data_IF_165553985952
#
_entry.id   IF_165553985952
#
_cell.length_a   1.000
_cell.length_b   1.000
_cell.length_c   1.000
_cell.angle_alpha   90.00
_cell.angle_beta   90.00
_cell.angle_gamma   90.00
#
_symmetry.space_group_name_H-M   'P 1'
#
loop_
_entity.id
_entity.type
_entity.pdbx_description
1 polymer ?
#
# COMPACT_ATOMS: atom_id res chain seq x y z
N UNK A 1 -27.70 13.85 -3.70
CA UNK A 1 -26.88 13.69 -2.44
C UNK A 1 -25.74 12.75 -3.03
N UNK A 2 -25.02 13.57 -3.51
CA UNK A 2 -23.93 12.69 -4.29
C UNK A 2 -22.62 11.83 -3.29
N UNK A 3 -23.10 10.20 -4.15
CA UNK A 3 -22.42 9.64 -2.99
C UNK A 3 -21.10 9.49 -4.17
N UNK A 4 -20.15 10.32 -3.22
CA UNK A 4 -18.65 10.27 -3.78
C UNK A 4 -18.13 8.51 -3.43
N UNK A 5 -17.63 7.78 -4.29
CA UNK A 5 -17.29 5.94 -4.35
C UNK A 5 -15.75 6.49 -4.41
N UNK A 6 -15.49 7.22 -4.09
CA UNK A 6 -13.68 7.37 -3.13
C UNK A 6 -13.08 8.98 -2.69
N UNK A 7 -12.14 8.68 -1.88
CA UNK A 7 -11.60 9.90 -1.82
C UNK A 7 -10.16 9.36 -1.26
N UNK A 8 -9.23 10.95 -2.23
CA UNK A 8 -7.57 10.90 -1.98
C UNK A 8 -7.66 11.82 -0.96
N UNK A 9 -6.78 11.61 0.30
CA UNK A 9 -6.04 12.53 0.61
C UNK A 9 -4.93 12.45 0.89
N UNK A 10 -4.13 13.36 0.51
CA UNK A 10 -2.92 13.79 -0.02
C UNK A 10 -2.31 14.65 1.58
N UNK A 11 -1.13 14.45 1.82
CA UNK A 11 -0.50 15.70 2.87
C UNK A 11 1.02 15.41 3.15
N UNK A 12 1.32 16.53 3.63
CA UNK A 12 2.65 16.15 4.16
C UNK A 12 2.89 16.20 5.59
N UNK A 13 3.61 15.29 6.28
CA UNK A 13 3.86 15.04 7.77
C UNK A 13 5.58 15.25 7.96
N UNK A 14 5.88 15.78 8.91
CA UNK A 14 7.28 16.46 9.00
C UNK A 14 7.30 15.97 10.31
N UNK A 15 8.52 15.01 10.54
CA UNK A 15 9.03 14.10 11.74
C UNK A 15 9.93 15.98 12.80
N UNK A 16 9.63 15.94 13.88
CA UNK A 16 10.30 16.93 14.50
C UNK A 16 11.72 16.46 14.78
N UNK A 17 12.79 17.24 14.13
CA UNK A 17 14.13 16.92 14.57
C UNK A 17 14.96 16.45 15.70
N UNK A 18 15.33 15.48 15.78
CA UNK A 18 15.60 14.81 17.11
C UNK A 18 17.46 15.14 17.36
N UNK A 19 17.46 15.75 17.96
CA UNK A 19 19.17 16.19 18.92
C UNK A 19 20.71 15.93 17.67
N UNK A 20 20.23 14.28 17.08
CA UNK A 20 21.54 14.21 15.97
C UNK A 20 20.74 13.50 14.42
N UNK A 21 19.57 14.26 14.18
CA UNK A 21 18.81 14.06 12.63
C UNK A 21 18.57 15.04 12.16
N UNK A 22 18.39 15.38 10.70
CA UNK A 22 17.71 16.46 10.34
C UNK A 22 16.01 16.19 10.07
N UNK A 23 15.17 17.15 10.24
CA UNK A 23 13.61 17.36 9.65
C UNK A 23 13.58 16.41 8.80
N UNK A 24 12.57 15.73 8.92
CA UNK A 24 12.32 14.12 7.93
C UNK A 24 10.92 15.06 7.22
N UNK A 25 10.44 15.14 5.83
CA UNK A 25 9.49 15.59 5.55
C UNK A 25 8.96 14.62 4.45
N UNK A 26 7.94 13.59 4.62
CA UNK A 26 7.38 12.55 4.30
C UNK A 26 6.06 13.12 3.57
N UNK A 27 5.80 13.17 2.38
CA UNK A 27 4.89 13.17 1.67
C UNK A 27 4.09 11.80 1.73
N UNK A 28 2.70 11.97 1.67
CA UNK A 28 1.69 10.90 2.28
C UNK A 28 0.52 11.22 1.07
N UNK A 29 -0.11 9.65 0.51
CA UNK A 29 -1.29 9.88 0.09
C UNK A 29 -1.92 8.54 0.18
N UNK A 30 -3.38 8.71 0.71
CA UNK A 30 -4.15 7.73 1.10
C UNK A 30 -5.50 7.64 0.32
N UNK A 31 -5.52 6.44 -0.70
CA UNK A 31 -7.02 6.38 -1.02
C UNK A 31 -7.98 5.68 -0.11
N UNK A 32 -9.62 6.11 0.19
CA UNK A 32 -10.38 5.27 1.03
C UNK A 32 -11.42 4.83 -0.31
N UNK A 33 -12.06 4.07 -0.33
CA UNK A 33 -13.24 3.76 -0.82
C UNK A 33 -14.18 3.01 0.27
N UNK A 34 -15.71 3.12 0.37
CA UNK A 34 -16.72 2.50 1.39
C UNK A 34 -15.68 2.93 2.89
N UNK A 35 -15.71 3.52 3.43
CA UNK A 35 -14.69 3.41 4.69
C UNK A 35 -13.50 2.56 4.65
N UNK A 36 -12.98 2.58 3.91
CA UNK A 36 -11.85 1.67 3.70
C UNK A 36 -10.41 2.48 3.15
N UNK A 37 -9.16 2.11 4.15
CA UNK A 37 -7.96 2.54 3.36
C UNK A 37 -7.62 1.55 1.67
N UNK A 38 -7.61 1.77 1.01
CA UNK A 38 -7.66 1.17 -0.48
C UNK A 38 -6.25 0.80 -1.27
N UNK A 39 -5.57 2.15 -1.09
CA UNK A 39 -4.16 2.65 -1.23
C UNK A 39 -3.55 3.80 -0.30
N UNK A 40 -1.90 3.34 -0.33
CA UNK A 40 -1.27 4.38 0.13
C UNK A 40 0.07 4.21 -0.17
N UNK A 41 0.63 5.51 0.22
CA UNK A 41 1.89 5.75 -0.74
C UNK A 41 2.20 6.95 0.22
N UNK A 42 3.92 6.51 0.71
CA UNK A 42 4.47 7.60 1.58
C UNK A 42 6.32 7.26 1.04
N UNK A 43 6.89 8.65 1.03
CA UNK A 43 7.90 9.00 0.54
C UNK A 43 8.91 8.46 1.72
N UNK A 44 8.50 7.65 3.19
CA UNK A 44 9.20 7.56 4.42
C UNK A 44 10.44 6.36 3.76
N UNK A 45 9.92 5.65 2.83
CA UNK A 45 10.78 4.44 2.56
C UNK A 45 10.47 3.28 3.52
N UNK A 46 9.75 3.15 4.24
CA UNK A 46 9.31 2.17 5.08
C UNK A 46 8.83 1.00 4.70
N UNK A 47 9.34 -0.17 4.94
CA UNK A 47 9.54 -1.67 4.35
C UNK A 47 8.78 -2.22 5.24
N UNK A 48 8.02 -1.61 6.28
CA UNK A 48 7.04 -2.43 7.46
C UNK A 48 5.62 -2.64 6.48
N UNK A 49 5.24 -4.14 6.97
CA UNK A 49 3.90 -4.78 6.65
C UNK A 49 2.62 -3.84 6.57
N UNK A 50 2.57 -3.24 8.28
CA UNK A 50 2.02 -2.08 8.47
C UNK A 50 2.35 -0.87 7.99
N UNK A 51 1.06 0.26 8.08
CA UNK A 51 1.16 1.44 7.70
C UNK A 51 1.60 1.97 8.49
N UNK A 52 3.28 3.03 8.51
CA UNK A 52 4.08 3.74 8.64
C UNK A 52 3.20 4.94 9.70
N UNK A 53 4.16 5.61 10.72
CA UNK A 53 3.98 6.23 11.49
C UNK A 53 2.83 7.51 10.53
N UNK A 54 3.50 7.85 9.58
CA UNK A 54 2.90 9.08 8.54
C UNK A 54 1.90 8.83 8.21
N UNK A 55 1.16 7.75 7.70
CA UNK A 55 0.00 7.37 7.07
C UNK A 55 -0.75 7.34 8.62
N UNK A 56 -0.16 6.47 9.51
CA UNK A 56 -1.34 6.96 10.76
C UNK A 56 -1.78 8.33 11.00
N UNK A 57 -0.70 8.87 11.03
CA UNK A 57 -0.60 10.84 11.51
C UNK A 57 -1.51 11.01 10.99
N UNK A 58 -1.50 11.55 9.19
CA UNK A 58 -2.51 12.14 8.44
C UNK A 58 -3.78 11.60 8.22
N UNK A 59 -4.05 10.22 8.64
CA UNK A 59 -5.52 9.42 8.72
C UNK A 59 -5.79 10.05 10.14
N UNK A 60 -5.18 9.96 11.51
CA UNK A 60 -5.58 10.62 12.59
C UNK A 60 -6.03 12.26 12.58
N UNK A 61 -5.15 12.91 12.01
CA UNK A 61 -4.76 14.05 11.53
C UNK A 61 -6.77 14.77 11.14
N UNK A 62 -7.16 13.85 9.70
CA UNK A 62 -8.41 13.67 9.25
C UNK A 62 -9.45 13.90 10.14
N UNK A 63 -9.24 12.48 11.05
CA UNK A 63 -10.47 12.58 11.83
C UNK A 63 -10.77 12.90 13.01
N UNK A 64 -9.39 13.99 13.26
CA UNK A 64 -9.50 15.38 14.47
C UNK A 64 -9.47 16.39 14.18
N UNK A 65 -9.50 16.76 12.56
CA UNK A 65 -9.66 17.98 12.33
C UNK A 65 -10.36 18.11 11.04
N UNK A 66 -11.60 17.52 10.94
CA UNK A 66 -12.28 17.21 9.42
C UNK A 66 -12.56 18.58 8.65
N UNK A 67 -12.87 19.31 9.37
CA UNK A 67 -13.41 20.81 8.70
C UNK A 67 -11.71 21.57 7.97
N UNK A 68 -11.05 21.17 8.68
CA UNK A 68 -9.46 21.42 7.69
C UNK A 68 -8.88 20.78 6.99
N UNK A 69 -9.45 19.51 6.37
CA UNK A 69 -9.07 18.67 5.28
C UNK A 69 -10.19 18.51 4.50
N UNK A 70 -9.81 19.50 3.20
CA UNK A 70 -10.74 19.97 1.53
C UNK A 70 -10.87 18.51 1.36
N UNK A 71 -11.65 18.03 0.89
CA UNK A 71 -12.19 17.08 0.08
C UNK A 71 -12.62 17.13 -0.95
N UNK A 72 -11.77 16.68 -2.69
CA UNK A 72 -11.42 17.15 -3.92
C UNK A 72 -12.45 16.10 -4.30
N UNK A 73 -13.42 16.19 -5.51
CA UNK A 73 -13.46 15.88 -6.14
C UNK A 73 -12.23 14.83 -7.00
N UNK A 74 -12.72 13.40 -7.66
CA UNK A 74 -11.16 13.49 -8.47
C UNK A 74 -11.45 14.24 -9.58
N UNK A 75 -9.60 13.81 -10.07
CA UNK A 75 -9.28 15.17 -10.44
C UNK A 75 -9.71 15.72 -12.20
N UNK A 76 -10.55 14.37 -12.17
CA UNK A 76 -10.79 14.25 -14.01
C UNK A 76 -12.16 15.44 -13.83
N UNK A 77 -12.70 15.57 -12.93
CA UNK A 77 -14.16 16.34 -12.59
C UNK A 77 -13.47 17.49 -12.53
N UNK A 78 -12.33 17.93 -11.30
CA UNK A 78 -11.70 19.35 -11.58
C UNK A 78 -11.27 19.39 -12.81
N UNK A 79 -10.87 18.63 -13.56
CA UNK A 79 -10.05 19.24 -14.92
C UNK A 79 -10.79 19.47 -16.05
N UNK A 80 -12.35 18.69 -15.83
CA UNK A 80 -13.80 18.52 -16.88
C UNK A 80 -13.61 19.99 -16.93
N UNK A 81 -14.53 21.06 -15.50
CA UNK A 81 -14.42 21.67 -15.32
C UNK A 81 -13.79 22.97 -15.78
N UNK A 82 -12.14 23.10 -15.95
CA UNK A 82 -11.88 24.11 -16.55
C UNK A 82 -11.52 24.84 -17.85
N UNK A 83 -11.71 25.41 -17.94
CA UNK A 83 -11.76 26.14 -19.23
C UNK A 83 -9.90 25.82 -19.68
N UNK A 84 -9.91 26.32 -21.14
CA UNK A 84 -8.84 26.08 -21.96
C UNK A 84 -7.25 26.47 -21.45
N UNK A 85 -7.48 27.48 -21.34
CA UNK A 85 -6.39 28.52 -20.50
C UNK A 85 -6.27 27.94 -19.13
N UNK A 86 -7.15 27.70 -17.85
CA UNK A 86 -7.20 27.43 -16.65
C UNK A 86 -6.35 25.83 -17.23
N UNK A 87 -6.54 25.04 -17.78
CA UNK A 87 -5.98 23.81 -18.03
C UNK A 87 -4.82 24.35 -18.73
N UNK A 88 -4.17 24.79 -19.70
CA UNK A 88 -2.53 25.29 -20.24
C UNK A 88 -2.25 25.27 -18.99
N UNK A 89 -2.91 26.52 -18.13
CA UNK A 89 -1.70 27.34 -17.08
C UNK A 89 -1.84 25.79 -16.17
N UNK A 90 -2.57 25.02 -15.91
CA UNK A 90 -2.80 23.84 -14.63
C UNK A 90 -1.24 23.14 -15.62
N UNK A 91 -1.10 22.36 -16.25
CA UNK A 91 -0.17 21.64 -16.90
C UNK A 91 1.04 22.27 -17.18
N UNK A 92 1.49 23.54 -17.31
CA UNK A 92 2.59 24.33 -17.43
C UNK A 92 3.33 24.56 -16.06
N UNK A 93 2.10 24.68 -14.84
CA UNK A 93 2.61 24.70 -13.48
C UNK A 93 2.91 23.38 -13.48
N UNK A 94 1.96 22.62 -13.60
CA UNK A 94 2.95 20.66 -13.25
C UNK A 94 4.13 20.61 -13.63
N UNK A 95 4.42 20.75 -14.84
CA UNK A 95 5.64 20.36 -15.98
C UNK A 95 6.52 21.31 -15.04
N UNK A 96 6.14 22.75 -14.61
CA UNK A 96 7.12 23.64 -14.05
C UNK A 96 8.07 22.63 -12.53
N UNK A 97 6.99 22.44 -12.11
CA UNK A 97 7.24 21.66 -10.16
C UNK A 97 8.07 20.40 -10.26
N UNK A 98 7.66 19.54 -11.52
CA UNK A 98 7.89 18.18 -11.52
C UNK A 98 8.86 18.25 -12.69
N UNK A 99 9.06 19.02 -13.18
CA UNK A 99 9.90 19.04 -14.51
C UNK A 99 10.87 17.67 -14.75
N UNK A 100 12.03 17.12 -13.68
CA UNK A 100 12.66 16.09 -13.75
C UNK A 100 11.70 14.51 -13.73
N UNK A 101 10.80 15.16 -13.16
CA UNK A 101 9.79 13.31 -13.29
C UNK A 101 9.43 13.41 -14.14
N UNK A 102 8.09 14.50 -14.78
CA UNK A 102 7.04 14.65 -15.61
C UNK A 102 7.83 14.64 -16.92
N UNK A 103 8.27 15.68 -17.18
CA UNK A 103 8.42 16.14 -18.73
C UNK A 103 8.99 15.53 -19.55
N UNK A 104 9.68 14.11 -19.47
CA UNK A 104 10.10 13.14 -20.71
C UNK A 104 8.67 12.47 -20.88
N UNK A 105 8.11 11.98 -20.01
CA UNK A 105 6.61 11.29 -20.63
C UNK A 105 5.28 12.52 -20.71
N UNK A 106 5.52 13.82 -20.18
CA UNK A 106 4.53 15.06 -20.93
C UNK A 106 5.00 14.83 -22.35
N UNK A 107 5.96 14.85 -22.69
CA UNK A 107 6.89 15.12 -24.30
C UNK A 107 5.80 13.84 -24.72
N UNK A 108 6.87 12.53 -24.66
CA UNK A 108 6.00 11.45 -25.09
C UNK A 108 4.29 11.42 -25.69
N UNK A 109 3.75 11.61 -24.59
CA UNK A 109 2.21 11.97 -24.67
C UNK A 109 1.86 13.12 -25.46
N UNK A 110 2.10 14.28 -25.39
CA UNK A 110 2.03 15.49 -26.34
C UNK A 110 2.29 14.94 -27.98
N UNK A 111 3.36 14.15 -28.52
CA UNK A 111 3.94 13.88 -29.79
C UNK A 111 2.48 12.63 -29.97
N UNK A 112 2.29 11.96 -29.04
CA UNK A 112 1.41 10.99 -29.53
C UNK A 112 0.11 11.21 -29.68
N UNK A 113 -0.95 12.62 -29.43
CA UNK A 113 -1.83 13.32 -29.22
C UNK A 113 -1.53 14.12 -30.22
N UNK A 114 -0.81 14.77 -30.66
CA UNK A 114 -0.63 15.76 -31.87
C UNK A 114 -0.04 14.46 -33.39
N UNK A 115 -0.87 13.38 -33.06
CA UNK A 115 -0.22 12.26 -34.38
C UNK A 115 -1.71 11.91 -34.58
N UNK A 116 -1.79 11.94 -35.49
CA UNK A 116 -3.51 11.80 -36.10
C UNK A 116 -3.82 10.25 -35.81
N UNK A 117 -3.36 9.50 -35.91
CA UNK A 117 -3.26 7.66 -36.22
C UNK A 117 -3.28 7.36 -35.05
N UNK A 118 -3.07 8.00 -33.72
CA UNK A 118 -2.56 7.51 -32.66
C UNK A 118 -3.37 6.66 -31.84
N UNK A 119 -3.27 5.70 -31.25
CA UNK A 119 -4.11 4.98 -30.01
C UNK A 119 -4.85 5.69 -29.12
N UNK A 120 -4.11 6.70 -28.77
CA UNK A 120 -4.85 7.50 -27.58
C UNK A 120 -5.49 8.49 -27.84
N UNK A 121 -5.83 8.86 -29.49
CA UNK A 121 -6.81 9.78 -30.04
C UNK A 121 -8.28 8.76 -30.12
N UNK A 122 -7.92 7.60 -29.95
CA UNK A 122 -9.39 6.25 -30.15
C UNK A 122 -9.94 6.56 -28.68
N UNK A 123 -9.55 6.97 -27.98
CA UNK A 123 -10.29 6.84 -26.49
C UNK A 123 -10.44 8.63 -26.16
N UNK A 124 -11.57 8.24 -25.11
CA UNK A 124 -12.02 9.33 -24.43
C UNK A 124 -11.06 10.30 -23.49
N UNK A 125 -10.05 9.26 -22.87
CA UNK A 125 -8.96 9.63 -21.40
C UNK A 125 -8.62 8.62 -21.24
N UNK A 126 -7.27 8.44 -19.68
CA UNK A 126 -6.64 7.95 -19.34
C UNK A 126 -7.76 7.29 -17.89
N UNK A 127 -8.16 6.51 -17.19
CA UNK A 127 -8.24 6.51 -15.91
C UNK A 127 -7.86 7.27 -15.21
N UNK A 128 -9.09 7.52 -14.67
CA UNK A 128 -8.61 9.08 -13.65
C UNK A 128 -8.35 7.72 -12.04
N UNK A 129 -6.66 8.31 -11.46
CA UNK A 129 -5.98 7.38 -10.80
C UNK A 129 -6.95 8.21 -9.17
N UNK A 130 -7.36 9.08 -9.40
CA UNK A 130 -8.24 10.14 -8.24
C UNK A 130 -9.77 9.17 -8.24
N UNK A 131 -10.23 8.43 -9.38
CA UNK A 131 -11.62 7.98 -8.92
C UNK A 131 -11.43 7.13 -8.51
N UNK A 132 -12.78 6.61 -7.14
CA UNK A 132 -12.52 5.68 -6.69
C UNK A 132 -12.90 4.41 -7.19
N UNK A 133 -13.32 3.02 -6.68
CA UNK A 133 -13.75 2.07 -7.20
C UNK A 133 -14.73 2.27 -7.43
N UNK A 134 -15.90 1.49 -8.63
CA UNK A 134 -16.70 0.75 -8.89
C UNK A 134 -17.83 0.10 -7.50
N UNK A 135 -19.13 0.62 -7.54
CA UNK A 135 -19.93 -0.34 -6.61
C UNK A 135 -19.85 -1.74 -6.33
N UNK A 136 -19.46 -2.31 -8.05
CA UNK A 136 -19.78 -3.63 -7.86
C UNK A 136 -18.01 -4.09 -7.70
N UNK A 137 -17.20 -3.39 -7.83
CA UNK A 137 -15.59 -3.76 -7.66
C UNK A 137 -15.40 -4.16 -6.00
N UNK A 138 -15.05 -5.09 -5.72
CA UNK A 138 -14.87 -5.77 -4.02
C UNK A 138 -13.78 -5.07 -3.34
N UNK A 139 -13.82 -4.07 -2.16
CA UNK A 139 -13.42 -3.72 -1.49
C UNK A 139 -12.72 -4.13 -0.27
N UNK A 140 -11.67 -3.95 -0.16
CA UNK A 140 -10.81 -4.75 0.87
C UNK A 140 -9.86 -3.82 1.35
N UNK A 141 -9.23 -3.90 2.81
CA UNK A 141 -8.09 -3.01 3.13
C UNK A 141 -7.13 -3.15 2.47
N UNK A 142 -6.40 -2.03 2.16
CA UNK A 142 -5.22 -1.95 1.48
C UNK A 142 -4.00 -3.22 2.53
N UNK A 143 -3.42 -4.24 1.26
CA UNK A 143 -2.53 -5.00 1.86
C UNK A 143 -1.29 -5.10 0.52
N UNK A 144 -0.20 -4.90 0.96
CA UNK A 144 1.05 -5.16 -0.11
C UNK A 144 1.22 -6.26 -0.17
N UNK A 145 0.87 -7.06 -0.61
CA UNK A 145 1.31 -8.70 -0.50
C UNK A 145 2.92 -8.86 -1.01
N UNK A 146 3.84 -8.17 -1.82
CA UNK A 146 4.78 -8.50 -2.28
C UNK A 146 5.92 -7.83 -0.94
N UNK A 147 5.36 -6.83 0.03
CA UNK A 147 6.44 -6.22 0.94
C UNK A 147 5.90 -7.39 2.10
N UNK A 148 4.78 -7.97 2.37
CA UNK A 148 4.66 -9.23 3.25
C UNK A 148 5.10 -10.64 3.06
N UNK A 149 5.21 -11.10 1.75
CA UNK A 149 6.40 -11.58 1.17
C UNK A 149 7.93 -11.65 1.53
N UNK A 150 8.38 -10.78 1.61
CA UNK A 150 9.77 -10.24 1.39
C UNK A 150 9.86 -9.81 2.81
N UNK A 151 9.20 -9.80 3.62
CA UNK A 151 9.75 -9.96 4.97
C UNK A 151 9.27 -10.77 5.61
N UNK A 152 8.53 -11.83 5.75
CA UNK A 152 8.31 -12.85 6.05
C UNK A 152 9.80 -13.89 5.67
N UNK A 153 9.96 -13.62 4.21
CA UNK A 153 11.35 -14.43 3.93
C UNK A 153 12.27 -14.04 4.43
N UNK A 154 12.66 -12.71 4.46
CA UNK A 154 13.50 -11.96 5.41
C UNK A 154 13.37 -12.62 7.09
N UNK A 155 12.37 -12.80 7.79
CA UNK A 155 12.18 -13.03 9.04
C UNK A 155 12.93 -14.60 9.12
N UNK A 156 12.44 -15.25 8.26
CA UNK A 156 12.93 -16.76 8.05
C UNK A 156 14.14 -16.94 7.81
N UNK A 157 14.75 -16.61 6.66
CA UNK A 157 16.16 -16.29 6.40
C UNK A 157 16.97 -16.26 7.68
N UNK A 158 16.87 -15.33 8.73
CA UNK A 158 17.65 -14.84 9.74
C UNK A 158 18.11 -15.85 10.69
N UNK A 159 17.31 -16.94 10.47
CA UNK A 159 17.69 -18.18 11.53
C UNK A 159 17.32 -18.66 12.63
N UNK A 160 16.28 -17.46 12.97
CA UNK A 160 16.30 -17.82 14.78
C UNK A 160 17.29 -17.44 15.41
N UNK A 161 18.02 -16.32 15.27
CA UNK A 161 19.07 -16.01 15.82
C UNK A 161 18.79 -14.06 16.06
N UNK A 162 18.18 -13.69 17.44
CA UNK A 162 17.90 -12.21 18.11
C UNK A 162 16.88 -11.45 17.17
N UNK A 163 15.65 -11.78 17.25
CA UNK A 163 14.37 -10.97 17.02
C UNK A 163 13.38 -11.07 15.80
N UNK A 164 13.93 -11.94 14.95
CA UNK A 164 12.78 -12.34 13.54
C UNK A 164 11.99 -13.21 14.42
N UNK A 165 11.95 -14.03 14.95
CA UNK A 165 10.81 -15.24 15.49
C UNK A 165 9.88 -14.32 16.85
N UNK A 166 10.13 -13.19 17.49
CA UNK A 166 9.63 -12.21 17.59
C UNK A 166 8.60 -11.84 16.85
N UNK A 167 8.93 -11.14 15.64
CA UNK A 167 7.87 -10.36 14.48
C UNK A 167 7.24 -11.28 13.84
N UNK A 168 7.84 -12.77 13.43
CA UNK A 168 6.33 -13.92 13.02
C UNK A 168 5.57 -13.97 14.34
N UNK A 169 5.88 -14.33 15.58
CA UNK A 169 4.70 -14.10 16.45
C UNK A 169 3.56 -13.27 16.05
N UNK A 170 4.51 -11.86 16.58
CA UNK A 170 3.68 -10.98 16.62
C UNK A 170 2.24 -10.69 14.83
N UNK A 171 3.41 -10.79 14.14
CA UNK A 171 2.09 -11.20 12.26
C UNK A 171 1.35 -12.15 12.83
N UNK A 172 1.51 -13.58 13.18
CA UNK A 172 0.57 -14.61 13.72
C UNK A 172 -0.74 -14.28 14.64
N UNK A 173 -0.28 -13.04 15.81
CA UNK A 173 -1.19 -12.71 16.54
C UNK A 173 -1.92 -11.87 15.77
N UNK A 174 -1.38 -10.66 15.15
CA UNK A 174 -2.24 -10.04 14.30
C UNK A 174 -3.27 -10.56 13.42
N UNK A 175 -2.78 -11.31 12.38
CA UNK A 175 -3.43 -12.25 11.39
C UNK A 175 -4.62 -13.03 12.27
N UNK A 176 -4.25 -13.21 13.59
CA UNK A 176 -5.53 -14.51 14.39
C UNK A 176 -6.44 -13.24 14.81
N UNK A 177 -5.98 -12.43 15.23
CA UNK A 177 -7.27 -11.14 15.04
C UNK A 177 -7.75 -10.99 13.65
N UNK A 178 -7.35 -10.60 13.21
CA UNK A 178 -7.69 -10.16 11.36
C UNK A 178 -8.58 -11.28 10.97
N UNK A 179 -8.82 -12.22 11.48
CA UNK A 179 -9.61 -13.57 11.15
C UNK A 179 -10.75 -13.54 11.90
N UNK A 180 -10.82 -13.44 13.37
CA UNK A 180 -11.62 -13.02 14.43
C UNK A 180 -12.55 -11.93 14.06
N UNK A 181 -11.63 -10.81 13.58
CA UNK A 181 -12.72 -9.91 12.98
C UNK A 181 -13.46 -10.17 11.30
N UNK A 182 -13.15 -11.19 10.97
CA UNK A 182 -13.47 -11.39 9.67
C UNK A 182 -13.18 -10.29 8.40
N UNK A 183 -12.17 -9.99 8.59
CA UNK A 183 -11.39 -9.12 7.54
C UNK A 183 -10.24 -10.08 6.42
N UNK A 184 -11.09 -9.58 5.29
CA UNK A 184 -10.62 -10.13 4.11
C UNK A 184 -8.90 -10.67 4.08
N UNK A 185 -8.31 -9.65 4.96
CA UNK A 185 -6.85 -9.44 4.41
C UNK A 185 -6.02 -10.87 5.78
N UNK A 186 -7.08 -10.80 6.53
CA UNK A 186 -6.33 -12.17 7.28
C UNK A 186 -6.00 -13.29 6.81
N UNK A 187 -7.41 -13.71 5.67
CA UNK A 187 -6.98 -14.92 5.07
C UNK A 187 -5.90 -14.57 4.12
N UNK A 188 -5.94 -13.91 3.29
CA UNK A 188 -4.69 -12.97 2.17
C UNK A 188 -3.76 -13.71 3.09
N UNK A 189 -2.95 -12.81 4.50
CA UNK A 189 -1.87 -12.78 4.85
C UNK A 189 -1.70 -13.93 5.20
N UNK A 190 -2.34 -15.12 5.82
CA UNK A 190 -2.27 -16.73 6.20
C UNK A 190 -1.61 -17.10 5.05
N UNK A 191 -1.96 -16.96 4.07
CA UNK A 191 -1.68 -17.80 2.41
C UNK A 191 -0.32 -17.03 2.53
N UNK A 192 -0.18 -16.20 2.04
CA UNK A 192 1.13 -15.23 1.78
C UNK A 192 2.54 -15.65 2.98
N UNK A 193 1.73 -15.56 3.98
CA UNK A 193 2.86 -16.52 4.93
C UNK A 193 3.47 -17.70 4.90
N UNK A 194 2.11 -19.00 4.91
CA UNK A 194 1.82 -20.32 4.65
C UNK A 194 2.95 -20.22 3.55
N UNK A 195 3.10 -19.86 2.09
CA UNK A 195 3.79 -20.03 0.80
C UNK A 195 5.32 -19.54 1.30
N UNK A 196 5.70 -18.26 2.26
CA UNK A 196 6.96 -18.31 2.53
C UNK A 196 7.73 -19.17 3.18
N UNK A 197 7.13 -19.82 4.20
CA UNK A 197 7.28 -21.30 4.91
C UNK A 197 7.32 -22.24 4.18
N UNK A 198 6.55 -22.46 2.87
CA UNK A 198 6.45 -23.35 2.19
C UNK A 198 7.75 -23.78 0.99
N UNK A 199 8.21 -22.35 0.82
CA UNK A 199 9.34 -21.86 0.25
C UNK A 199 10.46 -22.18 0.66
N UNK A 200 10.66 -21.94 1.97
CA UNK A 200 12.09 -21.94 2.50
C UNK A 200 13.01 -23.42 2.41
N UNK A 201 14.41 -23.04 1.97
CA UNK A 201 14.91 -23.92 1.37
C UNK A 201 15.57 -24.66 2.42
N UNK A 202 15.53 -24.60 3.62
CA UNK A 202 15.67 -25.69 4.39
C UNK A 202 15.33 -26.66 4.42
N UNK A 203 13.88 -26.60 4.04
CA UNK A 203 12.63 -27.66 4.29
C UNK A 203 13.19 -28.68 3.34
N UNK A 204 13.78 -28.55 2.24
CA UNK A 204 13.81 -29.23 1.17
C UNK A 204 15.81 -29.88 1.53
N UNK A 205 16.28 -29.49 2.52
CA UNK A 205 17.61 -29.64 3.05
C UNK A 205 17.32 -30.95 4.09
N UNK A 206 16.49 -30.28 5.12
CA UNK A 206 16.07 -31.48 6.40
C UNK A 206 15.34 -32.65 5.70
N UNK A 207 14.73 -32.57 4.50
CA UNK A 207 13.95 -33.40 4.28
C UNK A 207 15.00 -34.46 3.39
N UNK A 208 16.22 -34.39 2.55
CA UNK A 208 17.18 -34.74 1.98
C UNK A 208 18.43 -35.21 2.75
N UNK A 209 18.99 -34.42 3.88
CA UNK A 209 19.58 -34.74 4.42
C UNK A 209 19.39 -35.69 6.07
N UNK A 210 17.88 -35.75 6.30
CA UNK A 210 17.42 -36.63 7.51
C UNK A 210 17.76 -35.73 8.23
N UNK A 211 18.25 -34.40 8.67
CA UNK A 211 18.19 -33.56 9.65
C UNK A 211 16.98 -33.31 10.00
N UNK A 212 16.73 -33.43 11.56
CA UNK A 212 15.79 -32.74 11.83
C UNK A 212 15.52 -31.14 11.75
N UNK A 213 14.55 -30.87 11.89
CA UNK A 213 14.02 -29.21 11.90
C UNK A 213 14.11 -28.76 12.99
N UNK A 214 15.08 -27.54 13.40
CA UNK A 214 15.30 -26.87 14.52
C UNK A 214 13.95 -26.57 15.66
N UNK A 215 14.13 -26.67 17.33
CA UNK A 215 12.93 -26.57 17.87
C UNK A 215 12.17 -25.38 17.97
N UNK A 216 12.87 -24.38 17.76
CA UNK A 216 12.60 -23.03 16.99
C UNK A 216 11.98 -22.74 15.97
N UNK A 217 12.25 -23.34 14.89
CA UNK A 217 11.09 -23.30 13.65
C UNK A 217 10.40 -23.86 13.41
N UNK A 218 10.23 -25.35 14.44
CA UNK A 218 8.99 -26.27 14.54
C UNK A 218 7.93 -25.29 15.56
N UNK A 219 8.59 -24.79 16.29
CA UNK A 219 7.46 -23.68 17.17
C UNK A 219 6.69 -22.45 15.98
N UNK A 220 7.22 -22.30 15.56
CA UNK A 220 6.75 -21.02 14.12
C UNK A 220 5.95 -21.86 13.30
N UNK A 221 6.18 -23.26 13.02
CA UNK A 221 5.22 -23.92 12.54
C UNK A 221 3.90 -24.14 13.37
N UNK A 222 4.24 -24.21 14.38
CA UNK A 222 2.71 -24.51 15.30
C UNK A 222 2.41 -23.64 15.45
N UNK A 223 2.87 -22.26 15.88
CA UNK A 223 1.77 -21.60 15.52
C UNK A 223 1.36 -20.81 14.43
N UNK A 224 2.11 -20.83 13.23
CA UNK A 224 1.20 -20.89 11.71
C UNK A 224 0.25 -21.89 12.03
N UNK A 225 0.09 -22.74 12.44
CA UNK A 225 -0.92 -24.48 12.22
C UNK A 225 -2.24 -23.61 13.45
N UNK A 226 -1.91 -23.10 14.32
CA UNK A 226 -3.21 -22.13 14.98
C UNK A 226 -3.70 -21.48 14.64
N UNK A 227 -3.14 -20.33 12.91
CA UNK A 227 -3.65 -19.55 12.43
C UNK A 227 -4.84 -20.60 11.41
N UNK A 228 -4.77 -21.52 10.83
CA UNK A 228 -5.27 -22.80 10.10
C UNK A 228 -6.29 -23.30 10.80
N UNK A 229 -6.15 -23.72 11.76
CA UNK A 229 -7.52 -24.29 12.19
C UNK A 229 -8.88 -23.55 12.62
N UNK A 230 -8.31 -21.86 12.66
CA UNK A 230 -9.52 -21.36 11.82
C UNK A 230 -10.46 -21.37 10.79
N UNK A 231 -10.06 -21.93 10.05
CA UNK A 231 -10.66 -22.30 8.75
C UNK A 231 -11.77 -23.68 8.41
N UNK A 232 -11.40 -24.45 9.67
CA UNK A 232 -12.09 -25.55 9.58
C UNK A 232 -13.17 -25.84 10.58
N UNK A 233 -13.95 -24.88 10.25
CA UNK A 233 -14.93 -24.68 11.38
C UNK A 233 -16.66 -24.20 10.03
#
# INVERSE_FOLDING_TARGET
MVKFAGFHLSGTVTEPAVQSEPETVCNVAISFDRCKITSVTCSCGSKDIFYCAHVVALSLYRIRKPDWVKLHLPISETLFQMNRDQLQKFVQYLITVHHTEVLPTAQKLADEILSQNSEINQVHGAPDPTAGASIDDENCWHLDEEQVQEQVKLFLSQGGYHGSGKQLNLLFAKVREMLKMRDSNGARMLTLITEQFMADPRLSLWRQQGTSMTDKYRQLWDELGKCIDFKII
#
